data_IF_255522180283
#
_entry.id   IF_255522180283
#
_cell.length_a   1.000
_cell.length_b   1.000
_cell.length_c   1.000
_cell.angle_alpha   90.00
_cell.angle_beta   90.00
_cell.angle_gamma   90.00
#
_symmetry.space_group_name_H-M   'P 1'
#
loop_
_entity.id
_entity.type
_entity.pdbx_description
1 polymer ?
#
# COMPACT_ATOMS: atom_id res chain seq x y z
N UNK A 1 -12.23 -17.59 -20.84
CA UNK A 1 -10.97 -17.27 -22.27
C UNK A 1 -9.87 -18.04 -21.61
N UNK A 2 -9.14 -18.89 -22.18
CA UNK A 2 -7.91 -18.91 -21.83
C UNK A 2 -6.68 -18.06 -22.01
N UNK A 3 -5.50 -18.14 -21.19
CA UNK A 3 -4.52 -17.28 -21.47
C UNK A 3 -3.81 -17.32 -22.84
N UNK A 4 -3.96 -18.71 -23.64
CA UNK A 4 -3.82 -18.63 -24.80
C UNK A 4 -4.78 -18.27 -25.85
N UNK A 5 -6.18 -18.20 -25.67
CA UNK A 5 -6.99 -17.33 -26.27
C UNK A 5 -6.68 -15.99 -26.42
N UNK A 6 -6.64 -15.48 -24.93
CA UNK A 6 -6.41 -14.12 -24.77
C UNK A 6 -4.78 -13.48 -25.95
N UNK A 7 -4.10 -14.20 -25.78
CA UNK A 7 -2.83 -13.86 -25.86
C UNK A 7 -2.68 -13.82 -27.63
N UNK A 8 -3.55 -14.78 -28.54
CA UNK A 8 -4.22 -14.94 -29.82
C UNK A 8 -4.92 -13.51 -29.93
N UNK A 9 -5.63 -12.93 -29.32
CA UNK A 9 -6.66 -11.98 -29.58
C UNK A 9 -5.86 -10.65 -29.31
N UNK A 10 -4.47 -10.90 -28.69
CA UNK A 10 -3.60 -9.69 -28.29
C UNK A 10 -2.75 -9.10 -29.55
N UNK A 11 -2.75 -10.44 -30.13
CA UNK A 11 -1.32 -10.24 -31.65
C UNK A 11 -2.61 -9.51 -32.86
N UNK A 12 -3.60 -9.83 -32.63
CA UNK A 12 -4.67 -9.53 -33.68
C UNK A 12 -4.67 -8.13 -33.69
N UNK A 13 -4.66 -7.40 -32.70
CA UNK A 13 -4.83 -5.70 -32.50
C UNK A 13 -3.75 -4.91 -33.41
N UNK A 14 -3.78 -3.61 -33.64
CA UNK A 14 -2.76 -3.12 -34.18
C UNK A 14 -1.52 -2.38 -32.92
N UNK A 15 -0.42 -2.13 -33.82
CA UNK A 15 0.73 -1.95 -32.57
C UNK A 15 0.09 -1.07 -31.50
N UNK A 16 0.01 0.35 -31.87
CA UNK A 16 -0.45 1.13 -30.71
C UNK A 16 -1.69 0.56 -29.64
N UNK A 17 -2.35 -0.62 -30.31
CA UNK A 17 -3.52 -1.11 -29.54
C UNK A 17 -2.85 -2.22 -28.58
N UNK A 18 -1.64 -2.96 -29.34
CA UNK A 18 -0.81 -3.50 -28.28
C UNK A 18 -0.12 -2.66 -27.07
N UNK A 19 0.57 -1.76 -27.61
CA UNK A 19 1.49 -0.91 -26.59
C UNK A 19 0.99 -0.16 -25.43
N UNK A 20 -0.83 -0.37 -25.97
CA UNK A 20 -1.85 0.40 -24.99
C UNK A 20 -2.18 -0.92 -23.94
N UNK A 21 -2.26 -2.16 -24.43
CA UNK A 21 -2.57 -2.67 -23.66
C UNK A 21 -1.53 -3.18 -22.95
N UNK A 22 -0.21 -3.07 -23.05
CA UNK A 22 0.81 -3.86 -22.34
C UNK A 22 1.27 -2.19 -21.27
N UNK A 23 0.60 -1.38 -21.82
CA UNK A 23 0.85 -0.32 -20.47
C UNK A 23 -0.50 -0.09 -19.71
N UNK A 24 -1.51 -0.54 -20.29
CA UNK A 24 -2.77 -1.08 -18.83
C UNK A 24 -2.11 -2.01 -18.19
N UNK A 25 -1.75 -3.21 -18.48
CA UNK A 25 -1.52 -4.36 -17.88
C UNK A 25 -0.03 -3.64 -16.93
N UNK A 26 0.90 -3.17 -17.11
CA UNK A 26 1.61 -2.48 -16.14
C UNK A 26 1.33 -1.53 -15.22
N UNK A 27 0.39 -0.84 -15.68
CA UNK A 27 -0.45 -0.04 -14.72
C UNK A 27 -1.06 -0.37 -13.56
N UNK A 28 -1.83 -1.61 -14.12
CA UNK A 28 -2.63 -3.05 -13.02
C UNK A 28 -1.84 -3.67 -11.84
N UNK A 29 -0.55 -3.50 -12.59
CA UNK A 29 0.34 -4.51 -11.64
C UNK A 29 1.01 -3.73 -10.72
N UNK A 30 1.28 -2.55 -11.45
CA UNK A 30 1.85 -1.51 -10.72
C UNK A 30 0.74 -0.93 -9.40
N UNK A 31 -0.13 -0.81 -9.37
CA UNK A 31 -1.65 -0.38 -8.06
C UNK A 31 -1.88 -1.28 -7.73
N UNK A 32 -1.51 -2.48 -7.87
CA UNK A 32 -1.82 -4.03 -7.01
C UNK A 32 -0.11 -4.12 -6.08
N UNK A 33 0.89 -4.07 -6.98
CA UNK A 33 2.12 -4.16 -5.79
C UNK A 33 2.44 -2.58 -5.07
N UNK A 34 2.09 -1.60 -5.86
CA UNK A 34 1.90 -0.56 -4.60
C UNK A 34 1.24 -0.11 -3.34
N UNK A 35 0.62 -0.67 -2.65
CA UNK A 35 -0.19 -0.44 -1.46
C UNK A 35 0.44 -0.62 -0.47
N UNK A 36 1.91 -1.53 -0.43
CA UNK A 36 2.95 -1.44 0.17
C UNK A 36 3.93 -0.10 0.20
N UNK A 37 4.41 0.23 -1.03
CA UNK A 37 4.89 1.61 -1.23
C UNK A 37 4.46 2.49 -1.11
N UNK A 38 3.20 2.92 -1.17
CA UNK A 38 2.50 3.84 -0.95
C UNK A 38 2.17 4.53 0.61
N UNK A 39 1.94 3.27 1.08
CA UNK A 39 2.63 3.31 2.92
C UNK A 39 3.83 4.10 3.42
N UNK A 40 4.81 2.94 2.89
CA UNK A 40 5.90 3.51 3.59
C UNK A 40 6.11 4.97 2.70
N UNK A 41 5.61 5.31 1.60
CA UNK A 41 5.96 7.06 1.02
C UNK A 41 4.99 7.71 2.00
N UNK A 42 4.45 7.37 2.53
CA UNK A 42 2.57 8.13 3.27
C UNK A 42 4.33 8.14 4.77
N UNK A 43 4.50 7.24 5.41
CA UNK A 43 4.82 7.18 6.77
C UNK A 43 6.23 7.98 6.52
N UNK A 44 7.11 7.82 5.45
CA UNK A 44 8.63 8.92 5.30
C UNK A 44 8.13 10.16 5.33
N UNK A 45 6.76 10.62 4.79
CA UNK A 45 6.67 12.13 4.14
C UNK A 45 5.72 12.61 5.46
N UNK A 46 5.49 11.76 6.15
CA UNK A 46 4.57 12.30 7.44
C UNK A 46 5.67 11.90 8.95
N UNK A 47 6.33 11.11 8.76
CA UNK A 47 7.91 11.29 9.68
C UNK A 47 8.29 12.99 10.14
N UNK A 48 8.02 13.24 9.39
CA UNK A 48 8.13 14.96 9.67
C UNK A 48 7.17 15.82 10.86
N UNK A 49 5.75 14.99 10.69
CA UNK A 49 4.74 15.34 11.22
C UNK A 49 4.22 14.80 12.37
N UNK A 50 4.89 13.41 12.47
CA UNK A 50 4.89 12.51 13.54
C UNK A 50 5.97 12.75 14.46
N UNK A 51 7.02 13.77 14.35
CA UNK A 51 7.82 13.82 15.30
C UNK A 51 7.71 14.98 16.68
N UNK A 52 7.30 14.26 17.71
CA UNK A 52 7.22 15.02 19.48
C UNK A 52 8.24 15.40 19.26
N UNK A 53 8.27 16.36 20.15
CA UNK A 53 9.52 17.30 20.76
C UNK A 53 10.12 16.25 22.17
N UNK A 54 9.32 15.38 22.08
CA UNK A 54 9.32 14.35 23.61
C UNK A 54 10.43 13.23 23.21
N UNK A 55 11.24 12.62 23.87
CA UNK A 55 11.58 11.36 24.06
C UNK A 55 10.64 10.45 23.53
N UNK A 56 11.14 8.97 22.86
CA UNK A 56 9.79 8.38 22.67
C UNK A 56 9.74 7.53 24.23
N UNK A 57 8.75 7.04 24.11
CA UNK A 57 8.43 6.81 25.95
C UNK A 57 9.20 5.26 26.06
N UNK A 58 9.27 5.16 27.66
CA UNK A 58 9.97 3.60 27.48
C UNK A 58 9.47 2.33 27.53
N UNK A 59 9.85 1.45 27.00
CA UNK A 59 8.89 -0.20 27.12
C UNK A 59 8.19 -0.09 27.98
N UNK A 60 8.38 0.31 29.37
CA UNK A 60 7.33 0.28 30.72
C UNK A 60 6.71 1.80 30.50
N UNK A 61 6.72 2.55 30.01
CA UNK A 61 5.29 3.33 29.62
C UNK A 61 4.56 3.14 28.77
N UNK A 62 5.17 2.38 27.86
CA UNK A 62 4.26 1.57 26.72
C UNK A 62 3.28 0.83 27.18
N UNK A 63 3.84 -0.58 27.85
CA UNK A 63 2.61 -1.21 28.81
C UNK A 63 1.78 -0.84 29.25
N UNK A 64 2.21 0.81 29.85
CA UNK A 64 0.77 1.68 31.03
C UNK A 64 -0.26 1.97 30.10
N UNK A 65 0.54 2.87 28.85
CA UNK A 65 -0.55 3.14 27.74
C UNK A 65 -1.60 2.26 27.39
N UNK A 66 -0.70 0.85 26.97
CA UNK A 66 -1.56 0.15 26.13
C UNK A 66 -2.38 -0.63 27.37
N UNK A 67 -2.36 -0.53 28.46
CA UNK A 67 -3.48 -0.69 29.74
C UNK A 67 -4.53 -0.16 29.42
N UNK A 68 -4.26 1.01 29.59
CA UNK A 68 -5.48 1.99 29.81
C UNK A 68 -5.78 2.29 28.58
N UNK A 69 -5.68 2.19 27.27
CA UNK A 69 -6.44 2.35 26.05
C UNK A 69 -7.33 0.67 25.80
N UNK A 70 -6.77 -0.38 26.36
CA UNK A 70 -7.69 -1.31 26.63
C UNK A 70 -8.72 -1.56 27.29
N UNK A 71 -8.82 -0.92 28.63
CA UNK A 71 -9.36 -0.22 29.54
C UNK A 71 -10.75 0.57 28.65
N UNK A 72 -9.99 1.44 28.52
CA UNK A 72 -11.42 2.34 27.64
C UNK A 72 -11.74 1.59 26.63
N UNK A 73 -11.08 0.86 25.45
CA UNK A 73 -12.16 0.31 24.65
C UNK A 73 -13.19 -0.89 25.20
N UNK A 74 -12.73 -1.56 26.28
CA UNK A 74 -13.55 -2.46 26.45
C UNK A 74 -14.68 -2.06 27.56
N UNK A 75 -14.62 -1.43 28.49
CA UNK A 75 -15.15 -0.56 29.69
C UNK A 75 -16.26 0.19 28.87
N UNK A 76 -16.09 0.92 28.11
CA UNK A 76 -16.85 2.32 27.61
C UNK A 76 -17.99 1.62 26.74
#
# INVERSE_FOLDING_TARGET
MSLQELKEQAFKLSVNDRLALVNAIIQSLQDTLNPQLKRKTLINQMRGLLKTDQPPPTDAQIQAILEERRVEKYIQ
#
